data_IF_205781297964
#
_entry.id   IF_205781297964
#
_cell.length_a   1.000
_cell.length_b   1.000
_cell.length_c   1.000
_cell.angle_alpha   90.00
_cell.angle_beta   90.00
_cell.angle_gamma   90.00
#
_symmetry.space_group_name_H-M   'P 1'
#
loop_
_entity.id
_entity.type
_entity.pdbx_description
1 polymer ?
#
# COMPACT_ATOMS: atom_id res chain seq x y z
N UNK A 1 22.33 4.58 16.92
CA UNK A 1 21.67 3.21 17.63
C UNK A 1 20.46 3.45 16.79
N UNK A 2 19.92 2.42 16.25
CA UNK A 2 18.53 2.35 16.36
C UNK A 2 17.72 2.91 17.08
N UNK A 3 16.59 3.55 16.87
CA UNK A 3 15.63 3.66 17.28
C UNK A 3 14.19 3.81 16.84
N UNK A 4 13.09 3.08 17.18
CA UNK A 4 11.60 2.37 16.90
C UNK A 4 11.28 3.37 17.25
N UNK A 5 10.16 3.82 16.13
CA UNK A 5 9.27 4.46 16.64
C UNK A 5 7.26 3.94 16.60
N UNK A 6 7.04 2.78 16.19
CA UNK A 6 6.22 2.20 16.49
C UNK A 6 6.09 0.69 16.59
N UNK A 7 7.25 0.34 16.96
CA UNK A 7 7.25 -1.20 17.61
C UNK A 7 8.69 -1.34 19.05
N UNK A 8 7.96 -2.37 19.17
CA UNK A 8 8.75 -2.50 20.52
C UNK A 8 9.14 -4.55 20.75
N UNK A 9 10.13 -4.81 21.75
CA UNK A 9 10.32 -6.32 21.76
C UNK A 9 8.93 -7.07 22.22
N UNK A 10 8.45 -7.92 21.55
CA UNK A 10 7.40 -8.77 21.89
C UNK A 10 6.01 -7.80 21.41
N UNK A 11 5.72 -7.06 20.13
CA UNK A 11 4.64 -6.37 20.17
C UNK A 11 4.18 -7.30 18.95
N UNK A 12 2.84 -7.26 19.49
CA UNK A 12 1.75 -8.31 18.99
C UNK A 12 0.89 -7.47 17.63
N UNK A 13 0.65 -8.21 16.86
CA UNK A 13 0.25 -7.74 15.67
C UNK A 13 -0.96 -8.86 14.89
N UNK A 14 -2.12 -8.72 14.16
CA UNK A 14 -2.83 -9.42 13.61
C UNK A 14 -2.50 -9.40 12.22
N UNK A 15 -1.84 -9.31 11.59
CA UNK A 15 -1.48 -9.17 9.89
C UNK A 15 -0.27 -9.35 9.54
N UNK A 16 0.35 -9.73 8.41
CA UNK A 16 1.77 -10.39 8.26
C UNK A 16 2.62 -9.38 7.71
N UNK A 17 1.89 -8.27 7.11
CA UNK A 17 3.18 -8.02 6.38
C UNK A 17 3.43 -6.30 7.74
N UNK A 18 4.43 -6.46 8.13
CA UNK A 18 4.62 -5.10 9.29
C UNK A 18 5.36 -3.96 8.81
N UNK A 19 4.91 -2.36 8.85
CA UNK A 19 5.63 -1.70 8.51
C UNK A 19 6.53 -1.06 9.86
N UNK A 20 7.54 -1.18 9.58
CA UNK A 20 8.18 -0.75 10.87
C UNK A 20 9.43 0.76 10.76
N UNK A 21 9.08 1.65 11.43
CA UNK A 21 9.60 2.84 11.48
C UNK A 21 10.21 3.36 11.98
N UNK A 22 11.40 3.86 11.86
CA UNK A 22 12.88 4.29 12.77
C UNK A 22 13.45 5.29 12.64
N UNK A 23 14.60 5.72 13.19
CA UNK A 23 15.65 6.23 13.02
C UNK A 23 17.06 5.73 13.48
N UNK A 24 17.97 6.26 12.53
CA UNK A 24 19.44 6.44 13.53
C UNK A 24 19.95 7.49 13.80
N UNK A 25 19.93 7.04 15.17
CA UNK A 25 20.65 8.27 15.88
C UNK A 25 21.57 7.64 17.37
N UNK A 26 22.55 8.62 17.17
CA UNK A 26 22.91 8.96 16.15
C UNK A 26 22.98 8.51 14.59
N UNK A 27 23.17 9.27 13.77
CA UNK A 27 23.61 9.19 12.10
C UNK A 27 24.88 8.69 11.74
N UNK A 28 24.97 7.36 11.21
CA UNK A 28 26.19 6.88 11.41
C UNK A 28 26.74 7.12 9.31
N UNK A 29 25.89 7.22 8.87
CA UNK A 29 26.33 7.43 7.56
C UNK A 29 26.08 6.47 6.73
N UNK A 30 25.51 5.84 7.20
CA UNK A 30 24.72 4.81 6.39
C UNK A 30 23.71 5.37 5.53
N UNK A 31 23.37 4.77 4.22
CA UNK A 31 22.47 5.07 3.15
C UNK A 31 21.20 3.75 3.13
N UNK A 32 21.36 2.84 3.61
CA UNK A 32 20.10 1.56 4.02
C UNK A 32 20.69 0.34 5.04
N UNK A 33 19.59 0.42 5.60
CA UNK A 33 19.54 -0.75 6.43
C UNK A 33 19.10 -2.34 5.61
N UNK A 34 19.34 -3.45 6.54
CA UNK A 34 19.33 -4.59 5.75
C UNK A 34 18.22 -5.32 7.36
N UNK A 35 16.97 -5.62 6.83
CA UNK A 35 16.06 -6.34 7.86
C UNK A 35 16.33 -7.75 7.09
N UNK A 36 16.38 -8.42 8.13
CA UNK A 36 16.07 -9.79 8.35
C UNK A 36 15.41 -10.78 9.20
N UNK A 37 14.66 -11.67 8.93
CA UNK A 37 13.78 -12.34 9.96
C UNK A 37 14.40 -14.01 9.94
N UNK A 38 14.42 -14.66 11.05
CA UNK A 38 15.00 -15.64 11.25
C UNK A 38 14.15 -17.21 10.44
N UNK A 39 12.96 -17.15 9.62
CA UNK A 39 12.70 -18.01 9.11
C UNK A 39 12.67 -17.59 7.86
N UNK A 40 13.47 -16.58 7.28
CA UNK A 40 13.68 -16.13 5.96
C UNK A 40 15.23 -16.22 5.44
N UNK A 41 15.68 -17.02 4.76
CA UNK A 41 17.21 -17.47 4.14
C UNK A 41 17.13 -15.66 3.17
N UNK A 42 16.70 -15.12 2.99
CA UNK A 42 17.25 -13.80 2.41
C UNK A 42 16.45 -12.70 3.43
N UNK A 43 17.20 -11.26 3.56
CA UNK A 43 17.26 -10.61 4.14
C UNK A 43 17.05 -9.10 3.01
N UNK A 44 15.50 -8.31 2.80
CA UNK A 44 15.34 -6.90 2.78
C UNK A 44 16.04 -5.84 2.71
N UNK A 45 16.72 -5.42 1.81
CA UNK A 45 17.12 -3.60 2.12
C UNK A 45 16.39 -2.62 1.66
N UNK A 46 16.41 -1.16 2.59
CA UNK A 46 15.60 -0.92 2.61
C UNK A 46 16.72 0.68 2.77
N UNK A 47 16.01 1.88 1.45
CA UNK A 47 16.78 3.26 1.40
C UNK A 47 16.56 3.72 3.07
N UNK A 48 17.15 5.20 3.34
CA UNK A 48 17.30 5.92 4.26
C UNK A 48 17.04 7.02 3.54
N UNK A 49 16.21 7.89 4.19
CA UNK A 49 15.78 9.67 4.01
C UNK A 49 16.45 10.42 5.27
N UNK A 50 17.49 10.43 4.96
CA UNK A 50 18.25 11.11 5.75
C UNK A 50 18.87 10.00 7.13
N UNK A 51 18.63 10.09 8.32
CA UNK A 51 18.38 9.00 8.87
C UNK A 51 17.27 8.17 9.58
N UNK A 52 16.20 8.43 8.66
CA UNK A 52 14.68 7.64 8.87
C UNK A 52 14.89 6.88 8.16
N UNK A 53 14.04 5.79 8.37
CA UNK A 53 13.22 4.58 7.81
C UNK A 53 11.86 4.20 7.60
N UNK A 54 11.16 3.28 6.78
CA UNK A 54 10.39 2.75 6.44
C UNK A 54 10.61 1.34 6.04
N UNK A 55 10.58 0.46 6.65
CA UNK A 55 11.23 -1.27 5.86
C UNK A 55 9.96 -2.01 6.50
N UNK A 56 9.61 -2.82 5.09
CA UNK A 56 8.09 -3.55 5.75
C UNK A 56 8.88 -5.00 6.06
N UNK A 57 8.33 -5.81 6.42
CA UNK A 57 8.70 -7.33 7.23
C UNK A 57 7.62 -8.11 7.60
N UNK A 58 7.92 -9.28 6.29
CA UNK A 58 7.51 -10.30 6.70
C UNK A 58 7.27 -11.07 7.63
N UNK A 59 5.90 -11.16 8.66
CA UNK A 59 5.45 -12.30 9.61
C UNK A 59 5.45 -13.47 9.61
N UNK A 60 5.80 -14.73 10.35
CA UNK A 60 5.01 -15.96 10.24
C UNK A 60 4.06 -16.46 11.54
N UNK A 61 2.97 -17.01 11.24
CA UNK A 61 2.13 -17.23 12.71
C UNK A 61 2.86 -17.20 13.89
N UNK A 62 2.75 -16.68 14.68
CA UNK A 62 3.67 -16.68 16.15
C UNK A 62 4.78 -15.69 16.13
N UNK A 63 5.95 -16.48 17.04
CA UNK A 63 6.99 -14.94 17.15
C UNK A 63 7.61 -15.65 16.27
N UNK A 64 8.09 -13.70 15.70
CA UNK A 64 9.26 -13.70 14.55
C UNK A 64 10.66 -13.27 15.31
N UNK A 65 11.36 -13.59 14.83
CA UNK A 65 12.94 -12.74 15.59
C UNK A 65 12.86 -12.09 14.30
N UNK A 66 13.06 -10.68 14.43
CA UNK A 66 13.40 -9.69 13.47
C UNK A 66 14.89 -8.85 14.01
N UNK A 67 15.67 -8.90 12.89
CA UNK A 67 17.01 -8.29 12.64
C UNK A 67 17.07 -7.17 12.34
N UNK A 68 17.28 -5.91 12.88
CA UNK A 68 18.03 -4.87 12.19
C UNK A 68 19.50 -4.31 11.87
N UNK A 69 19.62 -4.25 10.79
CA UNK A 69 21.54 -3.83 10.88
C UNK A 69 21.31 -2.82 9.53
N UNK A 70 23.30 -2.51 10.27
CA UNK A 70 23.49 -1.22 9.20
C UNK A 70 25.01 -2.05 8.86
N UNK A 71 25.88 -1.30 8.30
CA UNK A 71 27.23 -1.48 8.81
C UNK A 71 28.18 -1.70 10.26
N UNK A 72 27.44 -0.56 10.76
CA UNK A 72 27.67 -0.21 12.55
C UNK A 72 27.45 -1.07 13.41
N UNK A 73 25.83 -1.46 13.45
CA UNK A 73 25.37 -1.64 14.20
C UNK A 73 23.91 -2.85 14.22
N UNK A 74 24.05 -3.59 14.93
CA UNK A 74 22.40 -3.86 14.59
C UNK A 74 21.71 -4.20 16.19
N UNK A 75 20.42 -5.10 15.77
CA UNK A 75 19.20 -4.86 16.58
C UNK A 75 18.34 -5.76 16.67
N UNK A 76 18.04 -6.53 17.87
CA UNK A 76 16.78 -7.55 17.52
C UNK A 76 15.93 -7.24 18.28
N UNK A 77 14.89 -7.69 17.77
CA UNK A 77 13.35 -7.66 18.14
C UNK A 77 12.54 -8.88 18.08
N UNK A 78 11.49 -9.27 18.85
CA UNK A 78 10.27 -10.36 18.81
C UNK A 78 9.50 -9.36 18.29
N UNK A 79 8.73 -9.45 17.01
CA UNK A 79 7.53 -9.48 16.86
C UNK A 79 6.57 -11.07 16.65
N UNK A 80 5.06 -10.65 17.48
CA UNK A 80 4.14 -11.95 17.26
C UNK A 80 3.31 -11.55 17.00
N UNK A 81 2.96 -12.27 15.25
CA UNK A 81 1.59 -12.60 14.16
C UNK A 81 0.77 -13.50 14.91
N UNK A 82 -0.46 -12.93 15.39
CA UNK A 82 -1.54 -13.36 16.13
C UNK A 82 -2.44 -13.68 14.87
N UNK A 83 -2.15 -14.99 14.13
CA UNK A 83 -2.84 -15.66 13.48
C UNK A 83 -4.24 -16.26 14.01
N UNK A 84 -4.94 -15.51 13.41
CA UNK A 84 -6.75 -15.74 13.54
C UNK A 84 -6.76 -17.08 12.89
N UNK A 85 -7.13 -18.22 13.27
CA UNK A 85 -7.63 -19.12 12.43
C UNK A 85 -9.25 -19.40 12.37
N UNK A 86 -9.22 -19.23 11.01
CA UNK A 86 -10.84 -19.31 10.93
C UNK A 86 -11.58 -18.01 10.28
N UNK A 87 -11.49 -16.69 10.08
CA UNK A 87 -11.40 -15.55 10.05
C UNK A 87 -13.28 -15.72 9.64
N UNK A 88 -14.43 -15.23 10.23
CA UNK A 88 -15.87 -15.24 10.07
C UNK A 88 -16.00 -13.88 8.95
N UNK A 89 -15.14 -13.34 8.72
CA UNK A 89 -14.67 -11.97 7.83
C UNK A 89 -13.89 -11.83 7.00
N UNK A 90 -13.57 -11.75 5.68
CA UNK A 90 -12.96 -12.03 5.15
C UNK A 90 -12.45 -10.80 3.84
N UNK A 91 -11.61 -10.47 3.29
CA UNK A 91 -11.61 -9.06 2.20
C UNK A 91 -10.88 -10.35 1.20
N UNK A 92 -11.37 -10.32 -0.17
CA UNK A 92 -10.91 -11.50 -1.22
C UNK A 92 -10.47 -10.48 -2.57
N UNK A 93 -9.42 -9.70 -2.61
CA UNK A 93 -8.95 -10.06 -4.30
C UNK A 93 -9.45 -10.95 -5.35
N UNK A 94 -10.13 -10.51 -5.97
CA UNK A 94 -10.59 -11.11 -7.59
C UNK A 94 -9.54 -10.46 -8.63
N UNK A 95 -9.61 -11.14 -9.40
CA UNK A 95 -8.91 -10.68 -11.65
C UNK A 95 -10.16 -11.23 -11.87
N UNK A 96 -11.44 -10.28 -12.37
CA UNK A 96 -12.15 -10.87 -13.60
C UNK A 96 -11.65 -10.73 -14.80
N UNK A 97 -12.28 -11.90 -15.57
CA UNK A 97 -11.69 -12.06 -17.11
C UNK A 97 -12.69 -12.50 -17.78
N UNK A 98 -13.01 -11.63 -18.86
CA UNK A 98 -14.36 -11.88 -19.67
C UNK A 98 -14.11 -12.95 -20.53
N UNK A 99 -15.10 -13.65 -20.77
CA UNK A 99 -15.18 -15.19 -21.49
C UNK A 99 -14.53 -15.18 -22.78
N UNK A 100 -14.20 -13.57 -23.21
CA UNK A 100 -13.59 -13.82 -24.59
C UNK A 100 -12.57 -13.20 -24.36
N UNK A 101 -11.93 -13.18 -23.66
CA UNK A 101 -10.24 -12.72 -23.27
C UNK A 101 -9.28 -13.26 -22.48
N UNK A 102 -7.90 -13.63 -22.87
CA UNK A 102 -7.06 -14.23 -22.36
C UNK A 102 -6.92 -14.11 -20.86
N UNK A 103 -6.93 -12.64 -20.60
CA UNK A 103 -6.71 -12.19 -19.17
C UNK A 103 -5.68 -11.29 -19.02
N UNK A 104 -5.10 -10.70 -20.08
CA UNK A 104 -3.92 -9.63 -19.93
C UNK A 104 -4.36 -7.98 -19.82
N UNK A 105 -3.31 -7.37 -19.05
CA UNK A 105 -3.94 -6.37 -18.66
C UNK A 105 -3.01 -5.13 -19.36
N UNK A 106 -3.54 -3.99 -19.64
CA UNK A 106 -2.90 -2.83 -20.37
C UNK A 106 -1.26 -2.46 -19.92
N UNK A 107 -0.32 -2.54 -20.81
CA UNK A 107 0.75 -1.86 -19.66
C UNK A 107 1.33 -0.99 -21.08
N UNK A 108 2.09 -0.24 -20.49
CA UNK A 108 3.71 0.71 -21.34
C UNK A 108 4.45 -0.79 -22.46
N UNK A 109 4.54 0.06 -23.37
CA UNK A 109 5.46 -0.81 -24.48
C UNK A 109 6.42 -1.91 -24.08
N UNK A 110 7.52 -0.64 -22.92
CA UNK A 110 8.53 -0.99 -22.54
C UNK A 110 8.30 -2.31 -20.64
N UNK A 111 6.94 -2.72 -21.02
CA UNK A 111 6.82 -3.12 -19.10
C UNK A 111 7.21 -4.67 -19.14
N UNK A 112 7.61 -5.18 -18.27
CA UNK A 112 8.50 -6.73 -18.31
C UNK A 112 7.18 -7.83 -18.23
N UNK A 113 6.17 -7.63 -17.92
CA UNK A 113 4.96 -8.07 -18.05
C UNK A 113 3.83 -7.58 -17.64
N UNK A 114 2.46 -8.24 -18.73
CA UNK A 114 1.16 -7.97 -18.77
C UNK A 114 0.32 -8.78 -18.26
N UNK A 115 0.77 -10.45 -17.87
CA UNK A 115 -0.04 -11.67 -18.20
C UNK A 115 -0.81 -11.84 -16.67
N UNK A 116 -1.76 -12.87 -16.94
CA UNK A 116 -2.46 -13.12 -15.59
C UNK A 116 -1.89 -13.41 -14.62
N UNK A 117 -0.67 -14.40 -14.71
CA UNK A 117 0.13 -14.59 -13.52
C UNK A 117 0.61 -13.03 -12.72
N UNK A 118 0.87 -12.23 -13.15
CA UNK A 118 1.44 -10.92 -13.14
C UNK A 118 0.39 -10.00 -12.50
N UNK A 119 -0.50 -10.04 -13.25
CA UNK A 119 -1.87 -9.52 -12.59
C UNK A 119 -2.38 -9.90 -10.99
N UNK A 120 -2.62 -11.49 -10.64
CA UNK A 120 -2.27 -11.85 -9.73
C UNK A 120 -1.68 -11.53 -8.39
N UNK A 121 -0.81 -11.47 -9.04
CA UNK A 121 0.52 -10.72 -8.04
C UNK A 121 0.72 -9.14 -7.38
N UNK A 122 0.66 -8.70 -8.02
CA UNK A 122 0.57 -7.20 -8.26
C UNK A 122 -0.83 -6.73 -7.30
N UNK A 123 -1.99 -7.44 -7.91
CA UNK A 123 -3.62 -7.30 -6.97
C UNK A 123 -3.39 -8.01 -5.42
N UNK A 124 -2.68 -9.68 -5.36
CA UNK A 124 -2.64 -9.95 -4.22
C UNK A 124 -1.74 -8.86 -3.33
N UNK A 125 -0.59 -8.38 -3.61
CA UNK A 125 0.34 -7.91 -3.13
C UNK A 125 -0.03 -6.26 -2.87
N UNK A 126 -0.91 -5.97 -3.59
CA UNK A 126 -1.31 -4.01 -3.28
C UNK A 126 -2.41 -4.75 -2.13
N UNK A 127 -3.33 -5.54 -1.98
CA UNK A 127 -4.11 -5.71 -0.94
C UNK A 127 -3.51 -5.52 0.70
N UNK A 128 -2.40 -6.68 0.59
CA UNK A 128 -1.35 -7.12 1.35
C UNK A 128 -1.39 -5.37 2.14
N UNK A 129 -0.39 -4.75 0.93
CA UNK A 129 -0.07 -3.35 1.45
C UNK A 129 -1.42 -2.56 2.25
N UNK A 130 -2.66 -2.53 1.77
CA UNK A 130 -3.69 -1.92 2.18
C UNK A 130 -3.98 -2.71 3.64
N UNK A 131 -4.34 -3.80 3.92
CA UNK A 131 -4.60 -4.28 5.23
C UNK A 131 -3.48 -3.49 6.18
N UNK A 132 -1.43 -3.61 5.87
CA UNK A 132 -0.76 -2.74 6.53
C UNK A 132 -1.08 -1.40 6.84
N UNK A 133 -1.13 -0.45 5.65
CA UNK A 133 -1.67 0.81 5.77
C UNK A 133 -2.80 0.55 6.42
N UNK A 134 -4.19 0.44 6.42
CA UNK A 134 -5.14 0.49 7.48
C UNK A 134 -4.75 0.38 8.74
N UNK A 135 -3.82 -0.82 9.07
CA UNK A 135 -3.82 -0.93 10.61
C UNK A 135 -2.56 0.37 10.98
N UNK A 136 -1.73 1.01 10.37
CA UNK A 136 -0.49 1.62 10.40
C UNK A 136 -1.48 2.87 10.86
N UNK A 137 -2.07 3.36 10.29
CA UNK A 137 -3.08 4.88 9.81
C UNK A 137 -4.21 4.77 11.08
N UNK A 138 -4.39 4.01 11.25
CA UNK A 138 -5.23 3.36 13.07
C UNK A 138 -4.73 3.41 13.89
N UNK A 139 -3.04 3.22 13.88
CA UNK A 139 -2.42 3.32 14.47
C UNK A 139 -1.83 5.09 14.81
N UNK A 140 -1.51 5.94 13.78
CA UNK A 140 -0.98 6.88 13.64
C UNK A 140 -2.31 7.96 14.28
N UNK A 141 -3.69 7.34 13.98
CA UNK A 141 -4.86 8.56 14.57
C UNK A 141 -5.14 7.89 15.58
N UNK A 142 -5.26 7.04 16.13
CA UNK A 142 -6.10 6.12 17.38
C UNK A 142 -4.84 5.57 18.23
N UNK A 143 -3.99 5.26 18.12
CA UNK A 143 -3.28 4.71 18.87
C UNK A 143 -3.49 3.04 19.07
N UNK A 144 -4.62 2.28 18.05
CA UNK A 144 -4.43 1.38 18.07
C UNK A 144 -4.48 0.44 16.55
N UNK A 145 -3.67 -0.57 16.21
CA UNK A 145 -3.47 -1.35 15.39
C UNK A 145 -4.91 -1.98 15.33
N UNK A 146 -5.77 -2.26 14.20
CA UNK A 146 -6.49 -2.73 13.30
C UNK A 146 -6.90 -2.79 12.09
N UNK A 147 -7.02 -3.83 11.54
CA UNK A 147 -7.23 -4.22 10.02
C UNK A 147 -8.49 -5.36 9.40
N UNK A 148 -8.42 -4.89 8.63
CA UNK A 148 -9.48 -6.15 7.99
C UNK A 148 -8.38 -7.32 7.58
N UNK A 149 -8.86 -8.27 7.30
CA UNK A 149 -8.30 -10.28 7.65
C UNK A 149 -8.68 -10.19 5.98
N UNK A 150 -7.18 -10.70 5.45
CA UNK A 150 -7.71 -11.32 3.79
C UNK A 150 -8.02 -13.15 4.16
N UNK A 151 -8.54 -13.76 2.70
CA UNK A 151 -8.23 -14.80 2.96
C UNK A 151 -6.74 -15.20 2.74
N UNK A 152 -6.41 -15.90 4.03
CA UNK A 152 -5.21 -17.22 3.62
C UNK A 152 -5.36 -18.30 3.18
N UNK A 153 -4.05 -18.99 2.02
CA UNK A 153 -3.79 -20.05 1.59
C UNK A 153 -2.88 -20.56 2.33
N UNK A 154 -2.98 -21.68 2.95
CA UNK A 154 -2.11 -22.28 4.18
C UNK A 154 -1.59 -22.93 3.56
N UNK A 155 -1.50 -23.26 2.11
CA UNK A 155 -0.59 -23.89 1.39
C UNK A 155 0.67 -23.49 0.56
N UNK A 156 0.66 -21.66 1.55
CA UNK A 156 1.44 -20.98 0.93
C UNK A 156 2.63 -21.33 1.37
N UNK A 157 3.63 -21.16 1.20
CA UNK A 157 4.65 -20.82 2.10
C UNK A 157 4.88 -19.19 2.32
N UNK A 158 4.48 -18.47 1.42
CA UNK A 158 4.90 -16.83 1.45
C UNK A 158 3.27 -16.58 2.12
N UNK A 159 3.60 -16.54 3.29
CA UNK A 159 3.10 -15.70 4.33
C UNK A 159 2.53 -13.93 3.79
N UNK A 160 4.01 -13.51 2.13
CA UNK A 160 3.63 -12.14 2.57
C UNK A 160 2.26 -11.88 1.23
N UNK A 161 2.37 -13.14 0.32
CA UNK A 161 1.05 -12.76 -0.79
C UNK A 161 -0.54 -12.92 0.03
N UNK A 162 -1.46 -12.22 -0.43
CA UNK A 162 -3.01 -12.10 -0.47
C UNK A 162 -3.10 -13.45 -1.80
N UNK A 163 -3.51 -14.34 -1.76
CA UNK A 163 -4.21 -14.95 -3.07
C UNK A 163 -4.99 -14.42 -3.44
N UNK A 164 -4.52 -13.82 -4.87
CA UNK A 164 -6.07 -13.17 -6.04
C UNK A 164 -6.50 -14.15 -6.56
N UNK A 165 -7.89 -14.20 -6.79
CA UNK A 165 -8.32 -15.18 -7.25
C UNK A 165 -9.08 -14.90 -8.56
N UNK A 166 -8.43 -15.80 -9.43
CA UNK A 166 -9.23 -15.94 -11.13
C UNK A 166 -10.49 -16.45 -11.26
N UNK A 167 -11.24 -14.97 -11.36
CA UNK A 167 -12.60 -15.26 -11.51
C UNK A 167 -12.80 -15.25 -13.08
N UNK A 168 -13.63 -16.18 -13.91
CA UNK A 168 -13.64 -16.55 -15.01
C UNK A 168 -15.27 -15.87 -15.47
N UNK A 169 -15.21 -14.81 -15.82
CA UNK A 169 -17.18 -14.65 -15.97
C UNK A 169 -17.90 -14.79 -16.97
N UNK A 170 -19.02 -14.63 -17.17
CA UNK A 170 -19.84 -14.86 -18.30
C UNK A 170 -20.01 -13.53 -19.03
N UNK A 171 -19.30 -12.45 -18.63
CA UNK A 171 -19.60 -11.02 -19.55
C UNK A 171 -18.40 -11.36 -20.78
N UNK A 172 -19.00 -10.35 -21.88
CA UNK A 172 -18.30 -9.97 -22.91
C UNK A 172 -17.59 -8.73 -22.90
N UNK A 173 -16.44 -8.55 -23.79
CA UNK A 173 -15.87 -7.28 -23.19
C UNK A 173 -16.97 -6.07 -24.18
N UNK A 174 -17.46 -6.41 -24.82
CA UNK A 174 -18.81 -5.45 -25.42
C UNK A 174 -19.38 -5.11 -24.61
N UNK A 175 -20.04 -6.08 -23.35
CA UNK A 175 -20.92 -6.07 -22.56
C UNK A 175 -20.36 -4.78 -21.57
N UNK A 176 -18.97 -4.95 -21.21
CA UNK A 176 -18.52 -4.39 -20.18
C UNK A 176 -18.08 -2.99 -20.80
N UNK A 177 -17.89 -2.70 -21.78
CA UNK A 177 -17.36 -1.65 -22.31
C UNK A 177 -18.92 -0.73 -22.87
N UNK A 178 -20.29 -1.00 -23.18
CA UNK A 178 -21.23 -0.08 -22.96
C UNK A 178 -22.21 -0.19 -22.19
N UNK A 179 -22.43 -1.02 -21.18
CA UNK A 179 -23.39 -1.10 -19.98
C UNK A 179 -22.32 0.14 -18.71
N UNK A 180 -23.97 0.59 -18.40
CA UNK A 180 -23.12 1.21 -17.29
C UNK A 180 -22.60 0.90 -16.01
N UNK A 181 -21.88 1.18 -15.74
CA UNK A 181 -20.79 0.42 -14.41
C UNK A 181 -21.76 0.54 -13.02
N UNK A 182 -22.78 0.94 -12.84
CA UNK A 182 -23.67 0.21 -11.97
C UNK A 182 -24.35 -0.85 -12.12
N UNK A 183 -24.71 -1.05 -13.70
CA UNK A 183 -24.92 -2.83 -14.28
C UNK A 183 -24.23 -3.56 -14.12
N UNK A 184 -22.83 -3.25 -14.17
CA UNK A 184 -21.73 -4.06 -14.35
C UNK A 184 -21.55 -4.42 -12.91
N UNK A 185 -21.51 -3.72 -12.41
CA UNK A 185 -21.26 -4.04 -10.58
C UNK A 185 -22.61 -5.32 -10.33
N UNK A 186 -23.78 -4.67 -10.76
CA UNK A 186 -24.99 -5.43 -9.91
C UNK A 186 -24.98 -6.84 -10.80
N UNK A 187 -24.55 -6.79 -11.61
CA UNK A 187 -24.37 -8.19 -12.37
C UNK A 187 -23.49 -9.26 -11.91
N UNK A 188 -22.41 -8.18 -11.87
CA UNK A 188 -21.22 -9.32 -11.21
C UNK A 188 -21.70 -9.62 -9.20
N UNK A 189 -22.03 -8.94 -8.95
CA UNK A 189 -22.23 -9.44 -7.50
C UNK A 189 -23.32 -10.29 -7.30
N UNK A 190 -24.29 -10.90 -8.53
CA UNK A 190 -25.23 -11.46 -8.74
C UNK A 190 -24.42 -13.12 -9.42
N UNK A 191 -23.33 -12.43 -10.60
CA UNK A 191 -23.01 -14.06 -10.50
C UNK A 191 -21.54 -14.15 -9.91
N UNK A 192 -21.28 -13.40 -8.28
CA UNK A 192 -20.33 -14.10 -7.29
C UNK A 192 -20.96 -14.91 -6.13
N UNK A 193 -22.74 -13.83 -6.33
CA UNK A 193 -23.27 -14.74 -5.41
C UNK A 193 -23.95 -16.16 -5.94
N UNK A 194 -23.88 -16.25 -7.26
CA UNK A 194 -24.51 -18.02 -7.80
C UNK A 194 -23.13 -18.37 -7.55
N UNK A 195 -22.31 -18.23 -8.01
CA UNK A 195 -20.70 -19.06 -7.95
C UNK A 195 -19.80 -19.44 -6.41
N UNK A 196 -20.00 -18.28 -5.91
CA UNK A 196 -18.96 -18.42 -4.41
C UNK A 196 -20.20 -18.48 -3.31
N UNK A 197 -21.78 -19.20 -3.24
CA UNK A 197 -22.97 -18.65 -2.18
C UNK A 197 -22.36 -19.12 -0.93
N UNK A 198 -21.86 -19.98 -0.77
CA UNK A 198 -21.42 -20.21 0.85
C UNK A 198 -20.40 -18.85 1.25
N UNK A 199 -19.59 -18.43 0.41
CA UNK A 199 -18.16 -17.48 0.89
C UNK A 199 -19.31 -15.92 0.87
N UNK A 200 -19.95 -15.72 0.15
CA UNK A 200 -20.45 -14.46 -0.21
C UNK A 200 -21.06 -13.11 0.50
N UNK A 201 -21.90 -13.51 1.51
CA UNK A 201 -21.74 -12.93 3.00
C UNK A 201 -21.12 -12.10 3.28
N UNK A 202 -19.68 -13.10 3.71
CA UNK A 202 -18.93 -13.48 5.09
C UNK A 202 -17.41 -12.74 4.17
N UNK A 203 -17.77 -12.00 3.04
CA UNK A 203 -16.37 -11.51 1.94
C UNK A 203 -17.18 -10.13 1.34
N UNK A 204 -16.18 -9.52 1.83
CA UNK A 204 -15.96 -8.12 0.89
C UNK A 204 -15.28 -8.74 -0.19
N UNK A 205 -15.58 -8.69 -1.60
CA UNK A 205 -14.98 -8.99 -2.86
C UNK A 205 -14.16 -7.67 -3.33
N UNK A 206 -12.91 -7.90 -3.69
CA UNK A 206 -12.35 -6.65 -4.88
C UNK A 206 -11.78 -6.44 -6.14
N UNK A 207 -12.92 -6.74 -6.55
CA UNK A 207 -13.01 -6.95 -8.11
C UNK A 207 -12.05 -6.50 -9.33
N UNK A 208 -11.31 -6.76 -9.95
CA UNK A 208 -10.18 -6.29 -10.87
C UNK A 208 -10.51 -6.60 -12.26
N UNK A 209 -11.41 -5.88 -13.02
CA UNK A 209 -11.06 -5.79 -14.78
C UNK A 209 -10.49 -6.06 -15.20
N UNK A 210 -9.63 -7.39 -15.66
CA UNK A 210 -8.82 -7.77 -16.83
C UNK A 210 -8.92 -6.82 -18.39
N UNK A 211 -10.31 -6.59 -18.85
CA UNK A 211 -10.64 -5.88 -19.85
C UNK A 211 -10.45 -4.33 -19.74
N UNK A 212 -9.61 -3.78 -18.65
CA UNK A 212 -9.71 -2.37 -18.42
C UNK A 212 -8.71 -1.79 -19.66
N UNK A 213 -8.84 -0.64 -20.37
CA UNK A 213 -8.37 -0.27 -21.44
C UNK A 213 -8.38 1.45 -21.84
N UNK A 214 -7.25 1.65 -22.67
CA UNK A 214 -7.68 3.19 -23.08
C UNK A 214 -7.14 3.35 -24.03
N UNK A 215 -7.41 4.06 -24.50
CA UNK A 215 -7.50 4.57 -26.10
C UNK A 215 -6.88 5.74 -26.03
N UNK A 216 -5.24 5.82 -26.29
CA UNK A 216 -4.13 7.09 -26.40
C UNK A 216 -4.93 7.73 -27.62
N UNK A 217 -5.36 9.11 -27.38
CA UNK A 217 -5.21 9.91 -28.87
C UNK A 217 -4.14 9.69 -29.75
N UNK A 218 -4.32 9.47 -31.04
CA UNK A 218 -3.27 9.18 -31.98
C UNK A 218 -2.15 10.39 -31.99
N UNK A 219 -2.71 11.88 -32.07
CA UNK A 219 -2.37 13.20 -32.31
C UNK A 219 -2.24 14.04 -31.19
N UNK A 220 -2.61 13.97 -30.02
CA UNK A 220 -2.59 15.32 -29.02
C UNK A 220 -1.30 15.24 -28.30
N UNK A 221 -0.62 16.33 -28.56
CA UNK A 221 0.45 16.91 -27.41
C UNK A 221 0.00 17.90 -26.46
N UNK A 222 -0.78 17.96 -25.95
CA UNK A 222 -1.65 18.65 -25.54
C UNK A 222 -1.55 17.50 -24.09
N UNK A 223 -1.29 17.99 -22.57
CA UNK A 223 -2.27 17.76 -21.32
C UNK A 223 -3.71 17.67 -21.58
N UNK A 224 -4.63 16.45 -21.22
CA UNK A 224 -6.14 16.25 -20.94
C UNK A 224 -5.99 15.87 -19.51
N UNK A 225 -7.78 16.82 -19.58
CA UNK A 225 -7.92 16.95 -18.43
C UNK A 225 -8.74 15.35 -18.02
N UNK A 226 -8.07 15.28 -17.08
CA UNK A 226 -9.00 13.71 -15.93
C UNK A 226 -10.58 13.33 -16.89
N UNK A 227 -11.50 14.20 -17.31
CA UNK A 227 -12.54 14.23 -17.75
C UNK A 227 -12.84 13.39 -19.16
N UNK A 228 -11.46 13.75 -20.21
CA UNK A 228 -11.39 13.48 -21.20
C UNK A 228 -10.63 12.17 -21.42
N UNK A 229 -9.60 11.78 -20.54
CA UNK A 229 -8.81 10.58 -20.01
C UNK A 229 -9.84 9.84 -19.91
N UNK A 230 -10.91 9.84 -18.93
CA UNK A 230 -11.57 8.88 -18.26
C UNK A 230 -12.58 8.68 -19.72
N UNK A 231 -13.21 9.06 -20.44
CA UNK A 231 -13.92 9.06 -21.41
C UNK A 231 -13.29 8.18 -22.46
N UNK A 232 -11.73 8.03 -22.94
CA UNK A 232 -11.01 7.35 -23.51
C UNK A 232 -10.67 6.01 -22.82
N UNK A 233 -11.24 5.51 -21.24
CA UNK A 233 -10.90 4.78 -20.63
C UNK A 233 -11.92 3.48 -20.70
N UNK A 234 -12.22 2.67 -21.60
CA UNK A 234 -12.84 1.65 -21.46
C UNK A 234 -12.88 0.86 -20.08
N UNK A 235 -14.08 0.69 -19.24
CA UNK A 235 -13.86 -0.89 -18.38
C UNK A 235 -12.96 -0.56 -16.99
N UNK A 236 -12.63 1.17 -16.86
CA UNK A 236 -11.96 1.51 -15.54
C UNK A 236 -13.05 1.86 -14.92
N UNK A 237 -13.65 1.48 -13.96
CA UNK A 237 -14.23 1.67 -12.90
C UNK A 237 -13.39 2.05 -11.38
N UNK A 238 -14.28 2.61 -10.57
CA UNK A 238 -14.41 3.01 -9.32
C UNK A 238 -15.21 2.88 -8.49
N UNK A 239 -15.95 1.43 -8.30
CA UNK A 239 -17.00 1.53 -7.61
C UNK A 239 -17.33 0.60 -6.13
N UNK A 240 -17.33 0.98 -5.22
CA UNK A 240 -17.41 0.39 -3.60
C UNK A 240 -18.84 0.83 -3.43
N UNK A 241 -19.60 -0.58 -2.79
CA UNK A 241 -21.05 -0.50 -1.71
C UNK A 241 -20.67 -2.20 -1.84
N UNK A 242 -21.72 -1.78 -0.31
CA UNK A 242 -22.21 -2.89 0.34
C UNK A 242 -20.47 -4.57 0.21
N UNK A 243 -20.88 -5.31 -0.29
CA UNK A 243 -19.57 -6.40 -0.05
C UNK A 243 -18.90 -6.47 -1.39
N UNK A 244 -19.15 -5.41 -2.38
CA UNK A 244 -18.38 -5.25 -3.92
C UNK A 244 -17.63 -4.16 -3.92
N UNK A 245 -16.61 -4.04 -4.05
CA UNK A 245 -15.78 -3.17 -5.03
C UNK A 245 -15.14 -3.41 -6.17
N UNK A 246 -15.98 -2.79 -7.07
CA UNK A 246 -15.20 -2.59 -8.35
C UNK A 246 -14.53 -2.24 -9.15
N UNK A 247 -13.06 -2.18 -9.60
CA UNK A 247 -12.19 -1.61 -10.17
C UNK A 247 -11.39 -1.82 -11.64
N UNK A 248 -11.18 -0.81 -11.91
CA UNK A 248 -10.06 -1.03 -13.47
C UNK A 248 -8.88 -1.68 -13.02
N UNK A 249 -7.79 -1.45 -13.83
CA UNK A 249 -6.72 -2.47 -14.09
C UNK A 249 -5.68 -1.42 -14.55
N UNK A 250 -6.18 0.07 -14.73
CA UNK A 250 -5.51 0.96 -15.38
C UNK A 250 -4.28 1.38 -14.90
N UNK A 251 -3.61 0.87 -13.93
CA UNK A 251 -2.97 1.70 -13.23
C UNK A 251 -1.72 0.63 -12.41
N UNK A 252 -2.29 -0.52 -12.82
CA UNK A 252 -1.72 -2.42 -12.40
C UNK A 252 -0.41 -2.47 -12.94
N UNK A 253 -0.16 -1.47 -14.19
CA UNK A 253 1.21 -1.85 -14.63
C UNK A 253 2.21 -1.03 -14.07
N UNK A 254 2.25 -0.39 -13.32
CA UNK A 254 2.75 0.64 -12.36
C UNK A 254 3.26 -0.34 -10.69
N UNK A 255 2.43 -0.98 -10.37
CA UNK A 255 2.64 -2.04 -8.93
C UNK A 255 3.49 -3.20 -9.03
N UNK A 256 4.22 -2.81 -7.65
CA UNK A 256 5.02 -4.12 -7.35
C UNK A 256 4.19 -5.47 -7.44
N UNK A 257 4.95 -6.63 -7.56
CA UNK A 257 4.67 -8.07 -7.69
C UNK A 257 4.41 -8.71 -6.13
N UNK A 258 5.68 -8.14 -5.40
CA UNK A 258 6.18 -8.81 -4.32
C UNK A 258 6.81 -7.40 -3.35
N UNK A 259 7.63 -7.89 -2.51
CA UNK A 259 8.12 -6.79 -1.27
C UNK A 259 9.13 -6.62 -2.18
N UNK A 260 10.17 -7.39 -2.75
CA UNK A 260 11.21 -6.82 -3.30
C UNK A 260 11.48 -6.35 -4.62
N UNK A 261 10.45 -5.86 -5.03
CA UNK A 261 10.32 -4.95 -5.95
C UNK A 261 9.34 -3.76 -5.41
N UNK A 262 8.99 -3.66 -4.20
CA UNK A 262 8.23 -1.93 -3.78
C UNK A 262 8.86 -1.01 -3.81
N UNK A 263 10.12 -1.17 -3.17
CA UNK A 263 11.40 0.12 -2.86
C UNK A 263 11.06 0.27 -4.17
N UNK A 264 11.14 -0.27 -5.65
CA UNK A 264 11.67 0.12 -7.51
C UNK A 264 10.37 0.76 -7.37
N UNK A 265 9.52 0.04 -7.82
CA UNK A 265 7.79 0.65 -7.69
C UNK A 265 7.70 2.06 -7.06
N UNK A 266 8.14 2.54 -5.72
CA UNK A 266 7.96 3.83 -4.65
C UNK A 266 8.58 4.56 -5.72
N UNK A 267 10.04 4.39 -6.17
CA UNK A 267 10.51 5.63 -6.75
C UNK A 267 10.64 5.45 -8.24
N UNK A 268 9.98 4.98 -8.94
CA UNK A 268 9.82 4.68 -10.30
C UNK A 268 9.40 6.07 -10.46
N UNK A 269 10.59 7.55 -10.97
CA UNK A 269 9.97 8.67 -11.84
C UNK A 269 9.98 8.56 -13.37
N UNK A 270 10.12 7.64 -13.81
CA UNK A 270 9.96 7.89 -15.46
C UNK A 270 8.40 8.11 -15.69
N UNK A 271 8.55 9.08 -16.48
CA UNK A 271 7.21 9.53 -17.21
C UNK A 271 6.59 8.38 -17.35
N UNK A 272 4.90 9.13 -17.82
CA UNK A 272 3.94 7.68 -18.19
C UNK A 272 3.49 8.51 -19.92
N UNK A 273 3.87 10.03 -20.25
CA UNK A 273 3.95 10.49 -21.14
C UNK A 273 4.35 9.58 -22.60
N UNK A 274 3.37 9.39 -23.36
CA UNK A 274 3.53 8.78 -24.94
C UNK A 274 3.51 7.17 -24.86
N UNK A 275 3.54 6.58 -23.22
CA UNK A 275 3.28 5.17 -22.94
C UNK A 275 2.63 4.49 -23.48
N UNK A 276 1.19 4.87 -24.02
CA UNK A 276 0.29 4.27 -24.77
C UNK A 276 -0.93 3.62 -23.31
N UNK A 277 -0.59 4.26 -21.98
CA UNK A 277 -1.21 3.84 -20.88
C UNK A 277 -2.51 5.15 -20.62
N UNK A 278 -3.21 4.81 -19.30
CA UNK A 278 -3.88 6.06 -18.67
C UNK A 278 -2.47 6.54 -18.09
N UNK A 279 -2.62 7.99 -17.81
CA UNK A 279 -1.97 8.82 -16.91
C UNK A 279 -3.05 9.03 -15.67
N UNK A 280 -3.80 8.09 -15.19
CA UNK A 280 -4.27 8.08 -13.76
C UNK A 280 -3.54 8.31 -12.67
N UNK A 281 -2.53 9.04 -12.49
CA UNK A 281 -1.51 9.93 -11.97
C UNK A 281 -2.25 10.97 -10.63
N UNK A 282 -2.89 11.43 -10.30
CA UNK A 282 -3.71 12.85 -10.48
C UNK A 282 -2.46 13.84 -10.70
N UNK A 283 -2.26 14.31 -11.77
CA UNK A 283 -1.30 15.00 -12.80
C UNK A 283 0.75 15.25 -12.45
N UNK A 284 0.74 13.88 -11.88
CA UNK A 284 2.09 13.46 -11.34
C UNK A 284 2.73 13.03 -12.41
N UNK A 285 2.15 12.60 -13.10
CA UNK A 285 2.65 11.93 -14.67
C UNK A 285 3.71 10.80 -14.53
N UNK A 286 3.66 9.96 -13.09
CA UNK A 286 4.93 9.50 -13.16
C UNK A 286 4.25 7.65 -12.46
N UNK A 287 4.79 6.70 -12.87
CA UNK A 287 5.32 5.57 -12.32
C UNK A 287 4.75 5.42 -10.64
N UNK A 288 5.69 5.31 -10.41
CA UNK A 288 5.45 6.04 -8.62
C UNK A 288 4.00 5.88 -8.33
N UNK A 289 3.74 7.23 -9.17
CA UNK A 289 2.22 7.99 -9.11
C UNK A 289 1.05 7.46 -9.26
N UNK A 290 1.32 6.66 -10.48
CA UNK A 290 0.02 5.45 -11.04
C UNK A 290 0.09 4.27 -9.68
N UNK A 291 0.85 3.86 -9.22
CA UNK A 291 1.08 2.66 -8.35
C UNK A 291 0.30 3.78 -7.05
N UNK A 292 0.49 4.77 -6.47
CA UNK A 292 -0.52 5.32 -5.52
C UNK A 292 -1.73 5.72 -5.77
N UNK A 293 -1.87 6.60 -6.78
CA UNK A 293 -3.44 7.08 -7.06
C UNK A 293 -4.48 5.32 -7.10
N UNK A 294 -3.64 4.52 -8.13
CA UNK A 294 -4.24 3.21 -8.17
C UNK A 294 -4.59 2.41 -7.04
N UNK A 295 -3.54 2.29 -5.98
CA UNK A 295 -3.55 2.04 -4.51
C UNK A 295 -4.53 2.83 -3.87
N UNK A 296 -4.70 3.69 -4.11
CA UNK A 296 -5.49 4.67 -2.69
C UNK A 296 -6.88 4.56 -3.40
N UNK A 297 -7.22 4.70 -4.49
CA UNK A 297 -8.54 4.27 -5.21
C UNK A 297 -9.23 2.80 -4.52
N UNK A 298 -8.10 2.30 -4.69
CA UNK A 298 -9.09 0.85 -4.39
C UNK A 298 -9.04 1.07 -2.63
N UNK A 299 -8.10 1.60 -1.95
CA UNK A 299 -8.45 2.03 -0.29
C UNK A 299 -9.27 2.77 -0.41
N UNK A 300 -10.06 3.78 -0.94
CA UNK A 300 -11.88 4.27 -1.21
C UNK A 300 -12.64 3.75 -1.22
N UNK A 301 -12.58 2.68 -2.11
CA UNK A 301 -14.07 1.69 -2.46
C UNK A 301 -13.70 1.02 -1.15
N UNK A 302 -12.88 -0.04 -0.82
CA UNK A 302 -12.67 -0.62 0.45
C UNK A 302 -13.63 0.69 1.43
N UNK A 303 -13.38 1.69 1.70
CA UNK A 303 -14.08 2.25 2.94
C UNK A 303 -15.32 1.89 2.67
N UNK A 304 -15.90 2.33 1.22
CA UNK A 304 -17.27 2.29 1.09
C UNK A 304 -17.44 0.09 1.65
N UNK A 305 -16.82 -0.07 1.37
CA UNK A 305 -17.42 -1.78 1.48
C UNK A 305 -17.52 -1.74 2.70
N UNK A 306 -16.79 -0.90 3.57
CA UNK A 306 -17.17 -0.90 5.06
C UNK A 306 -17.77 0.14 5.36
N UNK A 307 -18.89 0.33 4.93
CA UNK A 307 -19.70 1.46 5.21
C UNK A 307 -19.49 2.70 5.63
N UNK A 308 -18.22 3.44 4.59
CA UNK A 308 -18.04 4.70 4.49
C UNK A 308 -18.30 5.99 3.55
N UNK A 309 -19.02 6.79 4.59
CA UNK A 309 -19.59 7.64 3.14
C UNK A 309 -18.33 8.59 2.90
N UNK A 310 -18.47 9.36 1.64
CA UNK A 310 -17.81 10.25 1.53
C UNK A 310 -16.93 11.56 2.59
N UNK A 311 -15.81 12.23 2.28
CA UNK A 311 -15.57 13.72 3.34
C UNK A 311 -15.01 14.61 3.06
N UNK A 312 -14.72 15.47 3.61
CA UNK A 312 -14.05 16.61 2.50
C UNK A 312 -12.81 16.67 2.33
N UNK A 313 -12.62 15.88 2.90
CA UNK A 313 -10.38 15.27 3.23
C UNK A 313 -10.78 13.72 3.52
N UNK A 314 -9.17 13.66 3.36
CA UNK A 314 -8.80 12.11 3.93
C UNK A 314 -8.92 11.24 3.13
N UNK A 315 -9.31 9.92 3.41
CA UNK A 315 -9.35 8.37 2.23
C UNK A 315 -10.30 9.09 1.35
N UNK A 316 -11.61 8.74 1.88
CA UNK A 316 -12.62 9.00 2.05
C UNK A 316 -12.86 10.35 0.95
N UNK A 317 -11.86 10.83 0.43
CA UNK A 317 -12.15 12.02 -0.78
C UNK A 317 -11.04 11.77 -1.61
N UNK A 318 -9.72 12.52 -2.05
CA UNK A 318 -8.85 12.45 -2.76
C UNK A 318 -7.70 12.30 -2.24
N UNK A 319 -7.33 11.52 -0.46
CA UNK A 319 -6.77 11.57 0.26
C UNK A 319 -5.70 10.00 -0.77
N UNK A 320 -6.11 9.34 -1.29
CA UNK A 320 -5.84 8.24 -1.97
C UNK A 320 -4.48 8.20 -2.64
N UNK A 321 -4.13 9.78 -3.63
CA UNK A 321 -3.41 10.23 -3.97
C UNK A 321 -2.22 10.15 -2.91
N UNK A 322 -2.10 10.29 -2.18
CA UNK A 322 -0.45 10.56 -0.84
C UNK A 322 -0.56 9.19 -0.43
N UNK A 323 -0.74 8.03 -0.56
CA UNK A 323 -0.59 6.63 -0.06
C UNK A 323 0.72 6.26 -0.10
N UNK A 324 1.35 6.91 -0.92
CA UNK A 324 2.65 6.50 -1.12
C UNK A 324 3.72 7.13 -0.11
N UNK A 325 3.34 8.25 0.97
CA UNK A 325 3.54 8.58 1.88
C UNK A 325 3.20 7.52 2.77
N UNK A 326 2.09 7.05 3.22
CA UNK A 326 1.97 5.92 4.53
C UNK A 326 3.31 4.87 4.08
N UNK A 327 3.34 4.51 2.76
CA UNK A 327 4.25 3.44 2.26
C UNK A 327 5.55 3.99 2.60
N UNK A 328 6.37 4.75 1.69
CA UNK A 328 7.93 5.30 2.00
C UNK A 328 7.85 6.53 2.27
N UNK A 329 8.80 7.48 1.69
CA UNK A 329 8.96 8.88 1.09
C UNK A 329 8.94 9.58 0.00
N UNK A 330 8.42 10.46 0.04
CA UNK A 330 9.00 11.35 -1.05
C UNK A 330 9.67 11.20 -2.27
N UNK A 331 9.49 10.63 -3.65
CA UNK A 331 10.20 10.05 -4.48
C UNK A 331 11.14 11.13 -4.91
N UNK A 332 12.11 11.58 -5.34
CA UNK A 332 13.35 12.31 -6.01
C UNK A 332 12.26 13.25 -7.13
N UNK A 333 12.72 14.24 -7.06
CA UNK A 333 11.81 15.38 -7.68
C UNK A 333 10.47 15.47 -7.78
N UNK A 334 9.92 14.79 -6.07
CA UNK A 334 8.99 15.33 -5.51
C UNK A 334 8.68 16.04 -4.50
N UNK A 335 7.96 16.63 -4.19
CA UNK A 335 7.99 17.93 -3.08
C UNK A 335 7.28 16.89 -1.80
N UNK A 336 8.05 16.95 -0.54
CA UNK A 336 6.98 16.88 0.47
C UNK A 336 6.29 17.67 1.04
N UNK A 337 5.04 17.59 0.67
CA UNK A 337 3.52 18.90 0.72
C UNK A 337 4.01 19.35 2.42
N UNK A 338 3.20 20.35 2.53
CA UNK A 338 3.20 21.65 3.45
C UNK A 338 3.53 20.78 4.86
N UNK A 339 3.25 19.52 5.08
CA UNK A 339 3.82 18.82 6.50
C UNK A 339 4.94 18.41 6.78
N UNK A 340 5.78 19.21 6.25
CA UNK A 340 7.48 18.55 6.78
C UNK A 340 8.13 19.68 6.99
N UNK A 341 8.05 21.10 6.11
CA UNK A 341 8.69 22.21 6.33
C UNK A 341 7.70 22.85 7.53
N UNK A 342 8.95 23.35 8.59
CA UNK A 342 8.86 24.84 9.42
C UNK A 342 8.53 25.86 9.29
N UNK A 343 7.38 25.98 8.07
CA UNK A 343 6.88 27.66 7.50
C UNK A 343 5.75 27.51 8.12
N UNK A 344 6.16 28.78 8.59
CA UNK A 344 4.83 29.66 8.92
C UNK A 344 3.86 30.42 8.28
N UNK A 345 3.26 29.69 6.94
CA UNK A 345 1.95 29.70 6.51
C UNK A 345 1.00 28.77 6.76
N UNK A 346 0.21 29.83 7.04
CA UNK A 346 -1.62 28.95 7.52
C UNK A 346 -1.85 28.67 6.22
N UNK A 347 -2.00 27.10 5.77
CA UNK A 347 -2.25 26.63 4.87
C UNK A 347 -4.12 25.85 5.25
N UNK A 348 -4.90 26.28 4.30
CA UNK A 348 -6.62 26.54 4.97
C UNK A 348 -6.82 24.49 4.16
N UNK A 349 -5.60 23.80 4.46
CA UNK A 349 -6.20 22.33 4.61
C UNK A 349 -6.15 21.70 6.27
N UNK A 350 -7.29 21.51 6.21
CA UNK A 350 -7.55 20.97 7.65
C UNK A 350 -6.56 19.70 8.12
N UNK A 351 -5.15 20.29 8.57
CA UNK A 351 -4.57 18.96 8.84
C UNK A 351 -5.14 18.37 10.45
N UNK A 352 -5.11 17.30 10.01
CA UNK A 352 -5.45 16.22 10.82
C UNK A 352 -3.98 16.55 11.95
N UNK A 353 -4.22 16.83 13.15
CA UNK A 353 -3.67 16.51 14.15
C UNK A 353 -2.93 15.04 14.35
N UNK A 354 -1.92 14.47 13.74
CA UNK A 354 -1.57 13.27 14.00
C UNK A 354 -1.31 13.13 15.55
N UNK A 355 -1.56 12.23 16.40
CA UNK A 355 -0.83 11.81 17.72
C UNK A 355 0.13 10.80 17.64
N UNK A 356 1.19 10.59 16.62
CA UNK A 356 2.11 9.97 16.77
C UNK A 356 2.80 9.30 17.98
N UNK A 357 2.97 8.34 17.88
CA UNK A 357 3.19 7.51 19.41
C UNK A 357 4.67 7.69 19.74
N UNK A 358 4.84 8.30 21.11
CA UNK A 358 6.35 8.28 21.43
C UNK A 358 7.17 7.17 21.54
N UNK A 359 8.33 7.33 20.78
CA UNK A 359 9.42 6.28 20.88
C UNK A 359 9.30 5.49 22.33
N UNK A 360 9.34 4.35 22.41
CA UNK A 360 9.68 3.92 23.81
C UNK A 360 11.22 4.05 24.39
N UNK A 361 11.58 3.47 25.55
CA UNK A 361 13.38 3.68 26.18
C UNK A 361 13.79 2.50 25.50
N UNK A 362 15.23 2.43 24.76
CA UNK A 362 15.64 1.50 24.16
C UNK A 362 15.61 0.30 24.54
N UNK A 363 15.94 0.22 26.20
CA UNK A 363 15.78 -1.28 26.73
C UNK A 363 14.32 -2.03 26.70
N UNK A 364 13.23 -1.40 26.24
CA UNK A 364 12.40 -1.96 26.23
C UNK A 364 12.30 -2.03 24.51
N UNK A 365 12.72 -1.53 23.76
CA UNK A 365 12.59 -1.78 22.11
C UNK A 365 12.86 -3.24 21.75
N UNK A 366 14.19 -3.41 22.58
CA UNK A 366 15.13 -4.44 21.46
C UNK A 366 14.87 -5.94 23.00
N UNK A 367 15.31 -6.94 22.25
CA UNK A 367 16.09 -8.06 22.76
C UNK A 367 17.85 -8.04 22.97
N UNK A 368 18.14 -7.86 21.80
CA UNK A 368 19.13 -7.64 21.88
C UNK A 368 19.97 -6.65 21.04
N UNK A 369 20.65 -5.30 21.38
CA UNK A 369 21.78 -4.81 20.73
C UNK A 369 22.96 -4.97 20.60
N UNK A 370 24.01 -4.14 19.62
CA UNK A 370 25.52 -5.02 19.59
C UNK A 370 25.76 -3.70 18.38
N UNK A 371 27.03 -3.28 18.89
CA UNK A 371 27.72 -2.19 18.49
C UNK A 371 28.98 -3.05 17.94
N UNK A 372 29.11 -2.80 16.14
CA UNK A 372 30.31 -3.78 15.51
C UNK A 372 31.24 -2.53 15.29
N UNK A 373 31.02 -1.12 15.38
CA UNK A 373 32.24 -0.11 15.27
C UNK A 373 31.41 1.57 15.88
N UNK A 374 32.06 2.10 16.37
CA UNK A 374 31.96 3.12 16.21
C UNK A 374 32.44 4.45 15.54
N UNK A 375 32.14 4.76 13.99
CA UNK A 375 32.00 6.19 13.57
C UNK A 375 32.57 7.52 14.07
N UNK A 376 34.12 8.12 13.95
CA UNK A 376 34.17 9.07 14.24
C UNK A 376 33.52 9.97 13.69
N UNK A 377 32.91 11.36 14.78
CA UNK A 377 32.15 11.95 14.36
C UNK A 377 32.26 12.94 12.90
N UNK A 378 33.44 12.96 13.10
CA UNK A 378 33.92 14.05 11.28
C UNK A 378 33.87 13.37 10.02
N UNK A 379 33.71 12.21 10.08
CA UNK A 379 34.00 11.48 8.45
C UNK A 379 32.51 11.42 8.15
N UNK A 380 31.52 11.60 8.90
CA UNK A 380 30.05 11.18 8.59
C UNK A 380 29.74 12.21 7.66
N UNK A 381 29.60 13.70 8.10
CA UNK A 381 29.22 15.09 7.14
C UNK A 381 29.64 14.96 5.88
N UNK A 382 30.73 14.37 5.19
CA UNK A 382 31.00 14.00 3.72
C UNK A 382 30.73 13.01 2.88
N UNK A 383 29.88 12.19 3.92
CA UNK A 383 29.48 10.73 2.78
C UNK A 383 27.50 10.51 2.52
N UNK A 384 27.16 11.91 3.20
CA UNK A 384 25.80 11.72 3.48
C UNK A 384 25.15 12.34 1.96
N UNK A 385 26.13 13.01 0.97
CA UNK A 385 25.54 14.33 0.11
C UNK A 385 25.72 13.59 -1.32
N UNK A 386 26.18 12.33 -1.25
CA UNK A 386 26.62 11.37 -2.89
C UNK A 386 25.24 10.45 -3.10
N UNK A 387 24.62 9.87 -2.55
CA UNK A 387 23.75 9.32 -2.81
C UNK A 387 22.03 9.45 -1.97
N UNK A 388 21.25 10.09 -2.77
CA UNK A 388 19.90 10.11 -1.93
C UNK A 388 18.96 9.57 -2.90
N UNK A 389 17.92 8.75 -2.49
CA UNK A 389 16.76 7.70 -3.00
C UNK A 389 15.76 8.36 -2.94
N UNK A 390 15.54 9.45 -1.86
CA UNK A 390 14.45 10.14 -1.72
C UNK A 390 14.30 11.54 -1.58
N UNK A 391 13.09 12.14 -1.77
CA UNK A 391 13.33 13.71 -1.82
C UNK A 391 13.88 13.75 0.09
N UNK A 392 13.68 14.82 0.25
CA UNK A 392 13.89 15.34 1.71
C UNK A 392 12.22 15.35 2.44
N UNK A 393 12.40 14.96 3.48
CA UNK A 393 11.45 14.66 4.80
C UNK A 393 11.99 14.55 5.99
N UNK A 394 11.41 14.70 7.18
CA UNK A 394 11.86 14.73 8.15
C UNK A 394 10.93 14.39 8.91
N UNK A 395 9.89 13.75 8.27
CA UNK A 395 8.82 12.91 9.48
C UNK A 395 8.83 11.52 9.32
N UNK A 396 8.40 10.48 9.65
CA UNK A 396 8.27 8.90 10.01
C UNK A 396 6.85 8.91 9.86
N UNK A 397 5.94 9.44 10.24
CA UNK A 397 4.05 9.59 10.13
C UNK A 397 3.58 10.60 8.81
N UNK A 398 4.68 10.96 8.19
CA UNK A 398 4.37 11.85 7.12
C UNK A 398 3.23 10.95 5.79
N UNK A 399 1.84 11.23 5.60
CA UNK A 399 0.71 10.69 5.39
C UNK A 399 -0.39 11.41 3.90
N UNK A 400 0.36 12.64 3.92
CA UNK A 400 -0.33 13.64 3.52
C UNK A 400 -2.18 13.93 3.99
N UNK A 401 -2.64 14.03 2.66
CA UNK A 401 -3.98 13.42 3.18
C UNK A 401 -4.56 11.82 3.15
N UNK A 402 -3.71 11.42 2.96
CA UNK A 402 -3.98 9.58 3.43
C UNK A 402 -4.63 9.38 4.82
N UNK A 403 -5.40 10.01 5.28
CA UNK A 403 -5.60 9.67 6.51
C UNK A 403 -7.85 9.19 6.81
N UNK A 404 -8.24 8.51 7.69
CA UNK A 404 -9.18 8.26 7.44
C UNK A 404 -10.28 9.41 8.36
N UNK A 405 -9.56 10.23 9.19
CA UNK A 405 -10.34 11.47 10.28
C UNK A 405 -11.21 10.22 11.12
N UNK A 406 -11.30 11.43 12.32
CA UNK A 406 -11.77 11.19 13.50
C UNK A 406 -13.47 10.27 13.58
N UNK A 407 -14.24 10.40 12.46
CA UNK A 407 -15.27 10.47 12.17
C UNK A 407 -15.41 8.84 11.59
N UNK A 408 -14.73 8.84 10.88
CA UNK A 408 -14.56 7.16 9.96
C UNK A 408 -13.62 6.53 11.04
N UNK A 409 -12.72 6.66 11.97
CA UNK A 409 -11.84 6.15 12.92
C UNK A 409 -13.06 5.15 13.43
N UNK A 410 -13.90 6.07 14.06
CA UNK A 410 -15.18 5.62 15.17
C UNK A 410 -15.83 4.65 14.24
N UNK A 411 -16.39 4.69 13.09
CA UNK A 411 -17.28 3.57 12.44
C UNK A 411 -16.27 2.49 12.10
N UNK A 412 -15.01 3.37 11.73
CA UNK A 412 -14.00 1.38 11.60
C UNK A 412 -13.88 0.59 12.73
N UNK A 413 -13.77 1.38 14.01
CA UNK A 413 -13.52 0.58 14.96
C UNK A 413 -14.30 -0.15 15.18
N UNK A 414 -15.97 0.22 14.93
CA UNK A 414 -17.70 -0.67 15.28
C UNK A 414 -17.72 -1.55 13.88
N UNK A 415 -16.94 -1.47 12.67
CA UNK A 415 -16.95 -2.02 11.66
C UNK A 415 -16.79 -3.78 12.25
N UNK A 416 -17.61 -5.09 12.15
CA UNK A 416 -17.28 -6.24 11.91
C UNK A 416 -16.04 -6.78 11.03
N UNK A 417 -15.93 -5.56 10.17
CA UNK A 417 -14.88 -6.18 8.75
C UNK A 417 -13.15 -6.03 9.77
N UNK A 418 -13.08 -4.96 10.69
CA UNK A 418 -12.06 -4.41 11.24
C UNK A 418 -11.56 -5.15 12.80
N UNK A 419 -10.55 -6.03 12.96
CA UNK A 419 -9.86 -6.82 13.86
C UNK A 419 -8.87 -6.12 14.43
N UNK A 420 -9.07 -6.45 15.94
CA UNK A 420 -7.71 -6.01 16.26
C UNK A 420 -6.71 -7.02 16.81
N UNK A 421 -5.89 -6.95 17.04
CA UNK A 421 -4.77 -8.06 17.73
C UNK A 421 -5.61 -8.62 19.98
N UNK A 422 -5.69 -9.39 19.79
CA UNK A 422 -6.47 -9.95 21.13
C UNK A 422 -5.43 -10.48 21.96
N UNK A 423 -5.43 -9.69 22.87
CA UNK A 423 -4.18 -10.04 24.01
C UNK A 423 -4.01 -11.12 24.11
#
# INVERSE_FOLDING_TARGET
>A
MFQLWNAHDLLHVCYPLFQLKGKLDPFCGCVQIVVSVDRLSTSTCWNLCHSLFKAFVTLFPGCNLVRISCQHFWVELRLVYEFLHKPERVVQPIYVVCCDESGTFQTATDSPSCNLESALRRIGFGIRLLQTLTAESLYSEYGKRCTFLCTEDPNYESVAQVPCRLHRSNFTQLEVYTAAPKVIWSKLARELRSTYPDQFEATIWIAFMACTRYEAPLSENRELMYEEMQRMAKANFALGAGGLALLGTATLHAWPEDLDSLTRALSDTRRLQHMGVMDDTAYRHTFWAAFATGLGSVWHELGHCFGLDHSPIGIMNRGGDDVHLCLGFPPLGSCCGSGCEHSERPSVSASLSLNPPTPLPTAIQFQRYTLLYQPLSNTVKQLSTRVNFWAPCHSLWHQGSAFWGSTHVAKLLRSPWIVVAER
#
